data_IF_077294834149
#
_entry.id   IF_077294834149
#
_cell.length_a   1.000
_cell.length_b   1.000
_cell.length_c   1.000
_cell.angle_alpha   90.00
_cell.angle_beta   90.00
_cell.angle_gamma   90.00
#
_symmetry.space_group_name_H-M   'P 1'
#
loop_
_entity.id
_entity.type
_entity.pdbx_description
1 polymer ?
#
# COMPACT_ATOMS: atom_id res chain seq x y z
N UNK A 1 6.60 -9.95 -10.10
CA UNK A 1 6.88 -8.95 -11.05
C UNK A 1 7.36 -8.14 -9.76
N UNK A 2 8.09 -7.13 -10.21
CA UNK A 2 8.37 -5.65 -8.97
C UNK A 2 7.70 -4.28 -9.63
N UNK A 3 6.39 -3.89 -8.85
CA UNK A 3 6.02 -2.30 -8.71
C UNK A 3 6.09 -2.05 -7.53
N UNK A 4 6.21 -0.28 -7.91
CA UNK A 4 5.90 0.64 -6.84
C UNK A 4 4.81 1.38 -6.94
N UNK A 5 4.18 2.03 -5.91
CA UNK A 5 3.21 3.13 -5.78
C UNK A 5 4.05 3.94 -4.67
N UNK A 6 3.16 5.17 -4.72
CA UNK A 6 3.80 6.27 -4.25
C UNK A 6 2.34 6.73 -2.90
N UNK A 7 2.75 6.65 -1.64
CA UNK A 7 1.78 7.04 -0.60
C UNK A 7 2.83 8.49 0.11
N UNK A 8 1.77 8.57 1.70
CA UNK A 8 3.15 9.75 2.51
C UNK A 8 2.20 8.99 3.77
N UNK A 9 3.28 9.79 4.85
CA UNK A 9 2.49 9.74 5.95
C UNK A 9 2.87 10.62 6.45
N UNK A 10 3.01 10.75 8.16
CA UNK A 10 2.93 11.87 8.92
C UNK A 10 3.88 11.53 9.73
N UNK A 11 5.11 12.59 9.51
CA UNK A 11 6.20 12.99 11.01
C UNK A 11 6.15 13.78 11.77
N UNK A 12 5.69 13.80 12.71
CA UNK A 12 4.81 15.05 14.09
C UNK A 12 3.79 15.65 12.75
N UNK A 13 3.69 16.62 12.49
CA UNK A 13 2.70 17.33 11.42
C UNK A 13 2.99 17.40 10.18
N UNK A 14 4.17 17.15 9.71
CA UNK A 14 4.78 16.96 8.61
C UNK A 14 4.88 16.23 7.40
N UNK A 15 4.32 15.92 6.36
CA UNK A 15 3.95 14.92 5.44
C UNK A 15 5.11 14.29 5.22
N UNK A 16 5.76 13.28 4.67
CA UNK A 16 6.93 12.27 3.96
C UNK A 16 5.95 11.51 3.13
N UNK A 17 6.94 11.42 1.77
CA UNK A 17 6.17 10.60 1.35
C UNK A 17 7.29 9.07 1.49
N UNK A 18 6.01 8.12 1.22
CA UNK A 18 6.37 6.43 1.38
C UNK A 18 6.11 6.01 -0.04
N UNK A 19 7.23 5.36 -0.10
CA UNK A 19 7.22 4.44 -1.40
C UNK A 19 7.16 2.97 -0.61
N UNK A 20 5.73 2.24 -1.25
CA UNK A 20 4.81 0.84 -1.66
C UNK A 20 5.69 0.07 -2.45
N UNK A 21 6.42 -0.39 -2.25
CA UNK A 21 6.98 -1.58 -3.02
C UNK A 21 6.46 -2.96 -3.06
N UNK A 22 6.00 -3.79 -4.03
CA UNK A 22 5.61 -5.04 -4.40
C UNK A 22 6.10 -5.75 -4.96
N UNK A 23 6.06 -6.83 -4.72
CA UNK A 23 6.88 -8.12 -5.53
C UNK A 23 6.36 -9.33 -5.12
N UNK A 24 5.28 -9.85 -6.73
CA UNK A 24 4.98 -10.82 -6.72
C UNK A 24 5.92 -12.20 -7.50
N UNK A 25 6.60 -13.01 -6.95
CA UNK A 25 7.24 -14.30 -7.38
C UNK A 25 6.62 -15.80 -6.67
N UNK A 26 7.73 -16.52 -7.34
CA UNK A 26 7.16 -18.11 -6.92
C UNK A 26 7.43 -18.51 -6.06
N UNK A 27 6.87 -19.16 -5.22
CA UNK A 27 7.82 -19.38 -3.47
C UNK A 27 6.71 -20.15 -2.93
N UNK A 28 7.11 -20.13 -1.49
CA UNK A 28 5.84 -20.61 -1.04
C UNK A 28 4.79 -19.15 -0.82
N UNK A 29 3.18 -19.73 -0.86
CA UNK A 29 2.41 -18.45 -0.72
C UNK A 29 2.28 -17.64 0.09
N UNK A 30 2.01 -16.47 0.33
CA UNK A 30 1.59 -16.08 1.66
C UNK A 30 1.90 -14.34 1.28
N UNK A 31 1.57 -13.34 1.99
CA UNK A 31 1.76 -11.88 1.92
C UNK A 31 3.39 -11.18 3.10
N UNK A 32 4.22 -11.11 2.73
CA UNK A 32 5.22 -10.53 3.65
C UNK A 32 5.26 -9.07 3.30
N UNK A 33 5.36 -8.52 5.15
CA UNK A 33 4.89 -7.21 5.15
C UNK A 33 6.36 -6.58 5.55
N UNK A 34 7.18 -5.55 5.02
CA UNK A 34 8.21 -5.18 6.15
C UNK A 34 8.34 -3.43 5.65
N UNK A 35 9.43 -2.80 6.84
CA UNK A 35 9.72 -1.60 6.56
C UNK A 35 9.37 -0.85 7.63
N UNK A 36 9.69 -1.29 8.87
CA UNK A 36 9.45 -0.41 9.84
C UNK A 36 7.94 -0.13 10.48
N UNK A 37 7.10 -0.96 10.52
CA UNK A 37 5.75 -1.08 10.68
C UNK A 37 4.67 -1.23 12.13
N UNK A 38 3.87 -0.17 12.49
CA UNK A 38 3.02 -0.02 13.64
C UNK A 38 2.23 -1.17 13.08
N UNK A 39 1.18 -1.46 14.33
CA UNK A 39 0.54 -2.89 14.79
C UNK A 39 -0.54 -2.55 13.13
N UNK A 40 -1.06 -1.21 13.79
CA UNK A 40 -1.69 -1.37 12.17
C UNK A 40 -1.63 -1.12 11.22
N UNK A 41 -0.46 -0.97 10.55
CA UNK A 41 -0.36 -1.21 9.34
C UNK A 41 -0.01 -2.24 8.68
N UNK A 42 0.40 -3.25 9.73
CA UNK A 42 1.15 -4.76 9.93
C UNK A 42 -0.61 -5.28 9.12
N UNK A 43 -1.45 -4.70 10.00
CA UNK A 43 -2.81 -5.71 9.75
C UNK A 43 -3.72 -5.40 8.51
N UNK A 44 -2.65 -3.85 7.49
CA UNK A 44 -3.18 -3.88 6.59
C UNK A 44 -2.74 -5.24 5.40
N UNK A 45 -2.41 -6.02 5.74
CA UNK A 45 -2.44 -7.25 5.30
C UNK A 45 -3.85 -7.92 5.08
N UNK A 46 -4.87 -8.05 6.44
CA UNK A 46 -6.38 -8.54 5.83
C UNK A 46 -6.92 -7.47 5.22
N UNK A 47 -7.06 -6.28 5.85
CA UNK A 47 -7.96 -5.59 4.99
C UNK A 47 -8.01 -5.41 3.40
N UNK A 48 -6.45 -5.10 2.77
CA UNK A 48 -5.79 -5.28 1.45
C UNK A 48 -6.56 -6.69 0.96
N UNK A 49 -6.22 -7.81 1.14
CA UNK A 49 -6.57 -9.22 0.65
C UNK A 49 -7.87 -8.96 0.55
N UNK A 50 -8.41 -8.67 1.75
CA UNK A 50 -10.43 -9.37 1.81
C UNK A 50 -10.92 -7.97 0.75
N UNK A 51 -10.46 -6.84 0.83
CA UNK A 51 -11.05 -6.03 0.01
C UNK A 51 -10.95 -6.43 -1.59
N UNK A 52 -9.59 -6.68 -2.46
CA UNK A 52 -9.25 -7.38 -2.90
C UNK A 52 -10.19 -8.13 -4.10
N UNK A 53 -10.28 -9.32 -2.64
CA UNK A 53 -11.18 -10.65 -2.98
C UNK A 53 -12.44 -10.07 -3.08
N UNK A 54 -13.38 -9.33 -2.12
CA UNK A 54 -14.58 -8.71 -2.48
C UNK A 54 -14.98 -7.82 -3.35
N UNK A 55 -13.83 -7.20 -3.85
CA UNK A 55 -13.72 -6.18 -5.29
C UNK A 55 -14.25 -7.61 -6.50
N UNK A 56 -14.33 -8.55 -6.18
CA UNK A 56 -13.95 -9.22 -7.33
C UNK A 56 -12.77 -9.39 -8.28
N UNK A 57 -11.56 -9.57 -7.64
CA UNK A 57 -10.60 -9.92 -7.90
C UNK A 57 -9.97 -11.17 -7.09
N UNK A 58 -9.05 -12.20 -8.22
CA UNK A 58 -8.64 -13.30 -7.59
C UNK A 58 -7.34 -13.33 -7.90
N UNK A 59 -6.78 -13.41 -6.85
CA UNK A 59 -5.20 -13.65 -6.78
C UNK A 59 -4.68 -14.52 -6.46
N UNK A 60 -3.53 -15.08 -7.48
CA UNK A 60 -3.01 -16.63 -7.62
C UNK A 60 -2.44 -16.84 -6.25
N UNK A 61 -1.82 -18.42 -6.06
CA UNK A 61 -1.26 -18.32 -4.80
C UNK A 61 0.24 -18.32 -5.04
N UNK A 62 0.69 -17.14 -4.72
CA UNK A 62 2.16 -16.35 -4.86
C UNK A 62 2.77 -15.69 -3.69
N UNK A 63 3.89 -16.05 -3.66
CA UNK A 63 4.52 -15.19 -2.34
C UNK A 63 4.94 -13.46 -2.94
N UNK A 64 4.40 -12.93 -2.03
CA UNK A 64 4.18 -11.51 -2.34
C UNK A 64 5.06 -10.72 -1.07
N UNK A 65 5.86 -9.96 -1.61
CA UNK A 65 6.40 -9.24 -0.34
C UNK A 65 6.24 -7.69 -0.67
N UNK A 66 6.21 -7.00 0.62
CA UNK A 66 5.32 -6.50 0.33
C UNK A 66 6.76 -4.66 1.25
N UNK A 67 7.28 -4.07 0.75
CA UNK A 67 8.39 -2.74 1.69
C UNK A 67 7.86 -1.67 1.51
N UNK A 68 7.61 -0.95 2.81
CA UNK A 68 6.96 0.54 2.89
C UNK A 68 8.41 1.44 3.23
N UNK A 69 9.19 1.69 2.43
CA UNK A 69 10.51 2.58 2.29
C UNK A 69 10.32 3.92 2.82
N UNK A 70 10.91 4.63 3.51
CA UNK A 70 12.33 4.10 4.28
C UNK A 70 12.05 3.19 5.07
N UNK A 71 12.73 2.75 5.18
CA UNK A 71 12.58 1.49 6.50
C UNK A 71 12.70 1.83 7.80
N UNK A 72 13.93 3.40 8.06
CA UNK A 72 13.98 3.87 9.15
C UNK A 72 13.17 4.64 9.51
N UNK A 73 12.37 5.17 8.59
CA UNK A 73 11.05 5.91 9.24
C UNK A 73 9.97 4.74 9.62
N UNK A 74 9.29 4.77 10.81
CA UNK A 74 8.19 3.92 11.50
C UNK A 74 7.23 4.82 10.65
N UNK A 75 6.06 3.58 9.89
CA UNK A 75 4.87 4.32 9.10
C UNK A 75 3.83 3.56 10.67
N UNK A 76 3.02 4.50 10.83
CA UNK A 76 1.94 4.15 11.52
C UNK A 76 0.74 4.46 10.58
N UNK A 77 -0.60 4.53 11.14
CA UNK A 77 -1.84 4.74 10.62
C UNK A 77 -2.54 3.63 9.65
N UNK A 78 -3.91 3.87 9.24
CA UNK A 78 -4.49 3.40 8.06
C UNK A 78 -4.43 3.61 6.47
N UNK A 79 -3.95 4.66 6.86
CA UNK A 79 -3.93 5.84 5.23
C UNK A 79 -2.71 4.49 3.91
N UNK A 80 -2.09 3.36 4.48
CA UNK A 80 -1.23 2.85 2.94
C UNK A 80 -1.96 1.67 2.48
N UNK A 81 -3.14 1.64 3.03
CA UNK A 81 -4.11 0.26 2.48
C UNK A 81 -4.66 0.47 1.18
N UNK A 82 -4.88 1.55 0.33
CA UNK A 82 -5.11 2.00 -0.42
C UNK A 82 -3.85 1.46 -1.95
N UNK A 83 -2.37 2.20 -0.82
CA UNK A 83 -1.65 2.32 -2.28
C UNK A 83 -1.34 0.43 -2.05
N UNK A 84 -0.89 -0.08 -0.91
CA UNK A 84 -0.84 -1.15 -1.17
C UNK A 84 -1.41 -2.07 -1.49
N UNK A 85 -2.97 -1.89 -1.77
CA UNK A 85 -3.35 -2.97 -2.96
C UNK A 85 -3.59 -2.45 -4.13
N UNK A 86 -3.04 -0.88 -5.11
CA UNK A 86 -2.88 -1.22 -6.09
C UNK A 86 -1.32 -1.46 -6.49
N UNK A 87 -0.26 -1.37 -5.66
CA UNK A 87 0.96 -1.79 -5.85
C UNK A 87 0.78 -3.55 -5.95
N UNK A 88 0.28 -4.44 -4.94
CA UNK A 88 -0.58 -5.46 -4.97
C UNK A 88 -0.71 -5.75 -6.20
N UNK A 89 -1.81 -5.40 -6.94
CA UNK A 89 -2.94 -5.66 -8.04
C UNK A 89 -1.58 -5.40 -9.44
N UNK A 90 -1.30 -4.23 -9.73
CA UNK A 90 -0.28 -3.94 -10.77
C UNK A 90 1.23 -4.99 -10.49
N UNK A 91 1.36 -5.91 -9.50
CA UNK A 91 2.36 -6.50 -9.28
C UNK A 91 2.00 -7.68 -10.04
N UNK A 92 0.65 -8.23 -9.92
CA UNK A 92 0.00 -9.69 -10.07
C UNK A 92 -0.19 -9.37 -11.54
N UNK A 93 -0.12 -7.61 -12.20
CA UNK A 93 -0.44 -7.71 -13.95
C UNK A 93 -1.83 -7.35 -14.09
N UNK A 94 -3.02 -6.78 -12.70
CA UNK A 94 -4.08 -7.31 -12.90
C UNK A 94 -4.40 -5.55 -13.49
N UNK A 95 -3.80 -4.37 -12.76
CA UNK A 95 -4.01 -3.31 -13.50
C UNK A 95 -2.61 -2.63 -14.21
N UNK A 96 -2.85 -1.98 -14.88
CA UNK A 96 -1.54 -0.98 -15.55
C UNK A 96 -1.14 -0.08 -14.87
N UNK A 97 0.29 -0.38 -14.85
CA UNK A 97 1.18 0.79 -13.82
C UNK A 97 1.83 1.89 -14.45
N UNK A 98 1.06 2.69 -15.40
CA UNK A 98 1.87 3.52 -16.44
C UNK A 98 1.36 4.74 -15.42
N UNK A 99 0.63 4.92 -14.93
CA UNK A 99 0.45 5.64 -13.89
C UNK A 99 0.55 6.01 -12.50
N UNK A 100 1.45 4.96 -12.13
CA UNK A 100 2.16 4.59 -10.69
C UNK A 100 3.23 5.77 -10.47
N UNK A 101 3.93 5.75 -10.96
CA UNK A 101 5.18 6.95 -10.87
C UNK A 101 4.50 8.33 -10.85
N UNK A 102 3.50 8.50 -11.41
CA UNK A 102 2.79 9.87 -11.78
C UNK A 102 1.68 9.76 -10.48
N UNK A 103 1.36 9.81 -9.74
CA UNK A 103 0.08 9.64 -8.84
C UNK A 103 0.52 8.80 -7.53
N UNK A 104 0.13 9.54 -6.40
CA UNK A 104 -0.11 8.87 -5.30
C UNK A 104 -0.98 8.32 -4.46
N UNK A 105 -1.24 7.43 -3.43
CA UNK A 105 -2.92 6.86 -3.21
C UNK A 105 -2.83 6.97 -1.77
N UNK A 106 -3.74 7.21 -1.13
CA UNK A 106 -3.71 7.23 -0.07
C UNK A 106 -5.26 7.03 0.60
N UNK A 107 -5.63 6.01 1.28
CA UNK A 107 -7.00 5.63 2.00
C UNK A 107 -7.11 4.64 2.78
N UNK A 108 -7.78 4.58 3.72
CA UNK A 108 -8.09 3.14 4.50
C UNK A 108 -9.29 2.13 3.51
N UNK A 109 -9.31 1.02 3.56
CA UNK A 109 -10.09 0.27 2.66
C UNK A 109 -11.01 -0.50 3.83
N UNK A 110 -12.16 -0.62 3.24
CA UNK A 110 -13.57 -1.09 4.26
C UNK A 110 -12.94 -2.61 3.71
N UNK A 111 -13.88 -3.91 4.24
CA UNK A 111 -13.15 -5.36 3.79
C UNK A 111 -14.08 -5.38 2.01
N UNK A 112 -15.01 -4.35 1.76
CA UNK A 112 -15.60 -5.02 0.69
C UNK A 112 -15.12 -3.68 -0.31
N UNK A 113 -13.88 -2.83 -0.14
CA UNK A 113 -13.18 -2.33 -0.84
C UNK A 113 -13.69 -0.39 -1.09
N UNK A 114 -14.06 -0.11 -0.16
CA UNK A 114 -14.75 1.25 -0.47
C UNK A 114 -13.29 1.93 0.48
N UNK A 115 -13.19 3.09 0.20
CA UNK A 115 -11.81 4.21 0.85
C UNK A 115 -12.63 4.85 1.81
N UNK A 116 -11.64 4.78 2.84
CA UNK A 116 -12.41 5.15 4.12
C UNK A 116 -11.13 6.83 4.19
N UNK A 117 -11.81 7.52 4.75
CA UNK A 117 -10.86 9.37 5.41
C UNK A 117 -9.83 8.04 6.03
N UNK A 118 -8.88 9.44 6.13
CA UNK A 118 -7.46 9.60 7.12
C UNK A 118 -7.20 9.98 7.81
N UNK A 119 -6.16 10.51 8.86
CA UNK A 119 -6.25 12.07 9.33
C UNK A 119 -4.68 12.61 8.27
N UNK A 120 -4.64 13.33 8.38
CA UNK A 120 -3.37 14.23 7.52
C UNK A 120 -3.43 14.73 6.52
N UNK A 121 -4.63 14.30 5.67
CA UNK A 121 -4.52 14.28 3.91
C UNK A 121 -4.00 15.47 3.40
N UNK A 122 -4.12 16.40 4.14
CA UNK A 122 -3.81 17.28 3.23
C UNK A 122 -2.16 17.66 2.91
N UNK A 123 -1.49 17.83 4.60
CA UNK A 123 0.26 17.36 5.22
C UNK A 123 0.75 16.43 3.91
N UNK A 124 -0.38 15.41 4.25
CA UNK A 124 0.62 14.13 2.85
C UNK A 124 0.42 14.43 0.93
N UNK A 125 -0.81 14.78 1.45
CA UNK A 125 -0.99 15.53 -0.19
C UNK A 125 -0.13 16.47 -0.70
N UNK A 126 0.31 17.28 0.11
CA UNK A 126 1.58 18.68 -0.16
C UNK A 126 3.11 18.10 0.21
N UNK A 127 2.62 16.81 0.49
CA UNK A 127 4.57 15.97 0.70
C UNK A 127 4.74 15.42 -1.33
N UNK A 128 3.33 14.75 -1.29
CA UNK A 128 3.25 14.02 -2.69
C UNK A 128 3.59 15.02 -3.83
N UNK A 129 3.28 16.30 -3.78
CA UNK A 129 3.04 17.14 -4.83
C UNK A 129 4.61 17.68 -4.88
N UNK A 130 5.60 17.57 -4.92
CA UNK A 130 7.17 18.01 -4.48
C UNK A 130 7.67 17.10 -5.57
#
# INVERSE_FOLDING_TARGET
MFKRAFSAGLLGVNGCVIQVEADVSDGLPGFHMVGFLASEVKEAEQRVRTAIKNSGFTLPPKKVTINLSPANLRKEGTGYDFSIAIAVLSAHGIIKSEILESSGFLGELGLYGSLKPVRGVLSMALAMGK
#
